data_IF_651036034588
#
_entry.id   IF_651036034588
#
_cell.length_a   1.000
_cell.length_b   1.000
_cell.length_c   1.000
_cell.angle_alpha   90.00
_cell.angle_beta   90.00
_cell.angle_gamma   90.00
#
_symmetry.space_group_name_H-M   'P 1'
#
loop_
_entity.id
_entity.type
_entity.pdbx_description
1 polymer ?
#
# COMPACT_ATOMS: atom_id res chain seq x y z
N UNK A 1 -19.04 -7.00 -61.61
CA UNK A 1 -20.36 -7.74 -61.45
C UNK A 1 -19.44 -9.54 -61.92
N UNK A 2 -18.84 -9.93 -61.05
CA UNK A 2 -19.02 -11.40 -60.56
C UNK A 2 -19.63 -12.10 -59.69
N UNK A 3 -20.81 -12.36 -59.50
CA UNK A 3 -21.07 -13.55 -59.11
C UNK A 3 -20.76 -14.70 -58.61
N UNK A 4 -20.83 -14.90 -56.85
CA UNK A 4 -20.83 -16.54 -56.34
C UNK A 4 -20.32 -16.56 -55.01
N UNK A 5 -21.09 -16.84 -54.04
CA UNK A 5 -21.35 -17.98 -53.73
C UNK A 5 -21.41 -18.23 -52.06
N UNK A 6 -23.35 -18.55 -51.45
CA UNK A 6 -23.01 -18.20 -50.48
C UNK A 6 -22.34 -20.39 -49.72
N UNK A 7 -22.25 -20.65 -48.24
CA UNK A 7 -22.60 -21.68 -47.80
C UNK A 7 -22.81 -20.92 -46.50
N UNK A 8 -23.62 -21.44 -45.59
CA UNK A 8 -24.44 -21.52 -44.12
C UNK A 8 -24.03 -23.06 -44.20
N UNK A 9 -23.15 -22.68 -42.38
CA UNK A 9 -23.18 -23.95 -42.03
C UNK A 9 -23.39 -23.44 -40.33
N UNK A 10 -24.69 -23.73 -39.99
CA UNK A 10 -24.63 -24.01 -38.48
C UNK A 10 -24.34 -24.94 -37.99
N UNK A 11 -23.79 -24.84 -37.36
CA UNK A 11 -23.97 -26.07 -36.23
C UNK A 11 -24.41 -25.96 -34.68
N UNK A 12 -25.56 -26.44 -34.58
CA UNK A 12 -25.75 -26.57 -32.60
C UNK A 12 -25.37 -28.06 -32.43
N UNK A 13 -24.80 -27.55 -31.30
CA UNK A 13 -24.35 -28.78 -30.38
C UNK A 13 -24.17 -28.85 -28.73
N UNK A 14 -25.16 -29.33 -28.38
CA UNK A 14 -25.40 -30.16 -27.19
C UNK A 14 -25.32 -30.23 -26.05
N UNK A 15 -26.23 -29.17 -25.07
CA UNK A 15 -26.60 -29.54 -23.91
C UNK A 15 -25.88 -30.73 -23.05
N UNK A 16 -24.80 -30.77 -21.73
CA UNK A 16 -24.47 -31.75 -20.88
C UNK A 16 -25.39 -31.41 -19.82
N UNK A 17 -25.63 -31.26 -19.06
CA UNK A 17 -26.42 -31.21 -17.53
C UNK A 17 -25.97 -32.65 -17.06
N UNK A 18 -25.13 -32.24 -16.02
CA UNK A 18 -24.40 -33.20 -14.96
C UNK A 18 -24.74 -32.49 -13.37
N UNK A 19 -25.99 -32.75 -13.14
CA UNK A 19 -26.78 -33.06 -11.35
C UNK A 19 -25.81 -33.98 -10.46
N UNK A 20 -25.39 -33.58 -9.12
CA UNK A 20 -25.27 -34.66 -7.78
C UNK A 20 -23.98 -34.72 -7.70
N UNK A 21 -23.37 -34.39 -6.45
CA UNK A 21 -23.09 -34.85 -5.28
C UNK A 21 -22.73 -33.66 -4.37
N UNK A 22 -23.44 -34.18 -3.13
CA UNK A 22 -22.90 -33.50 -2.07
C UNK A 22 -22.15 -34.50 -1.08
N UNK A 23 -21.31 -34.04 -0.58
CA UNK A 23 -20.55 -34.14 0.13
C UNK A 23 -20.08 -33.58 1.91
N UNK A 24 -21.58 -34.23 2.30
CA UNK A 24 -21.28 -33.22 3.36
C UNK A 24 -19.75 -34.58 4.41
N UNK A 25 -18.77 -33.70 5.28
CA UNK A 25 -17.46 -34.19 6.20
C UNK A 25 -18.37 -33.57 7.48
N UNK A 26 -19.45 -34.25 7.93
CA UNK A 26 -19.20 -34.58 9.36
C UNK A 26 -18.46 -35.08 9.92
N UNK A 27 -17.19 -34.14 10.74
CA UNK A 27 -16.14 -34.70 11.74
C UNK A 27 -16.82 -34.64 13.19
N UNK A 28 -17.52 -35.35 13.61
CA UNK A 28 -17.83 -35.63 15.20
C UNK A 28 -16.48 -35.26 16.32
N UNK A 29 -16.56 -34.71 17.48
CA UNK A 29 -16.47 -34.84 18.63
C UNK A 29 -14.75 -35.51 18.72
N UNK A 30 -13.83 -34.95 19.73
CA UNK A 30 -13.65 -35.25 20.83
C UNK A 30 -13.74 -34.11 22.01
N UNK A 31 -14.58 -33.91 22.80
CA UNK A 31 -14.60 -33.27 23.74
C UNK A 31 -14.22 -34.28 25.01
N UNK A 32 -12.64 -33.81 25.23
CA UNK A 32 -12.92 -34.52 26.58
C UNK A 32 -12.44 -33.62 27.86
N UNK A 33 -13.14 -33.57 29.04
CA UNK A 33 -12.98 -32.50 30.29
C UNK A 33 -11.93 -32.75 30.95
N UNK A 34 -11.45 -31.89 31.50
CA UNK A 34 -10.88 -31.93 32.93
C UNK A 34 -10.69 -30.26 33.24
N UNK A 35 -11.61 -29.75 34.22
CA UNK A 35 -11.61 -29.78 35.63
C UNK A 35 -10.45 -29.12 36.30
N UNK A 36 -10.69 -27.82 36.77
CA UNK A 36 -10.31 -27.07 38.25
C UNK A 36 -8.92 -26.43 38.24
N UNK A 37 -8.21 -25.67 38.87
CA UNK A 37 -8.83 -24.90 40.10
C UNK A 37 -7.84 -23.39 40.19
N UNK A 38 -8.47 -22.61 40.59
CA UNK A 38 -8.55 -21.22 40.57
C UNK A 38 -7.17 -20.77 41.32
N UNK A 39 -6.55 -19.38 41.13
CA UNK A 39 -6.01 -19.00 42.11
C UNK A 39 -6.20 -17.27 41.95
N UNK A 40 -7.35 -16.60 42.37
CA UNK A 40 -7.71 -15.44 43.17
C UNK A 40 -6.28 -14.78 43.45
N UNK A 41 -5.16 -13.77 42.80
CA UNK A 41 -4.11 -12.89 43.57
C UNK A 41 -4.76 -11.82 43.65
N UNK A 42 -5.46 -11.50 44.50
CA UNK A 42 -5.46 -9.85 44.57
C UNK A 42 -4.07 -9.38 45.77
N UNK A 43 -3.31 -8.54 44.94
CA UNK A 43 -1.77 -8.12 45.56
C UNK A 43 -2.01 -6.27 46.08
N UNK A 44 -2.21 -6.68 46.67
CA UNK A 44 -1.70 -5.00 47.56
C UNK A 44 -2.03 -3.48 46.64
N UNK A 45 -2.36 -3.01 46.91
CA UNK A 45 -2.75 -1.35 47.16
C UNK A 45 -1.54 -0.98 47.74
N UNK A 46 -0.74 0.18 46.66
CA UNK A 46 0.10 0.99 47.82
C UNK A 46 -0.02 2.07 47.62
N UNK A 47 -0.32 2.60 49.03
CA UNK A 47 -0.49 4.25 49.40
C UNK A 47 0.64 4.30 49.64
N UNK A 48 1.29 5.48 48.96
CA UNK A 48 2.52 6.14 49.03
C UNK A 48 2.24 7.37 49.41
N UNK A 49 2.31 7.97 50.81
CA UNK A 49 2.07 9.27 50.86
C UNK A 49 2.25 10.80 50.19
N UNK A 50 1.92 11.66 50.68
CA UNK A 50 2.06 12.76 50.84
C UNK A 50 3.74 14.00 50.66
N UNK A 51 3.44 14.49 49.39
CA UNK A 51 4.50 15.26 49.11
C UNK A 51 4.24 16.83 48.59
N UNK A 52 3.82 18.11 49.65
CA UNK A 52 3.99 19.46 49.97
C UNK A 52 3.12 20.15 49.18
N UNK A 53 2.58 21.09 49.91
CA UNK A 53 2.16 22.38 49.09
C UNK A 53 2.88 23.29 49.26
N UNK A 54 3.65 23.43 48.02
CA UNK A 54 4.22 24.78 47.75
C UNK A 54 3.67 25.95 47.02
N UNK A 55 2.92 26.52 48.20
CA UNK A 55 2.55 27.94 47.68
C UNK A 55 3.67 28.83 46.90
N UNK A 56 3.09 29.41 45.97
CA UNK A 56 3.76 30.37 44.97
C UNK A 56 3.76 31.38 45.05
N UNK A 57 4.60 32.30 45.11
CA UNK A 57 4.40 33.81 45.36
C UNK A 57 4.11 34.54 44.29
N UNK A 58 2.62 35.37 44.52
CA UNK A 58 2.97 36.40 43.02
C UNK A 58 4.10 37.52 43.08
N UNK A 59 4.81 37.39 42.16
CA UNK A 59 5.44 38.21 41.17
C UNK A 59 4.52 38.97 40.22
N UNK A 60 4.72 40.27 40.74
CA UNK A 60 4.57 41.47 40.11
C UNK A 60 4.91 41.38 38.18
N UNK A 61 3.66 41.64 37.58
CA UNK A 61 3.89 41.79 35.95
C UNK A 61 5.14 42.90 36.08
N UNK A 62 5.99 42.40 34.37
CA UNK A 62 6.68 43.79 34.04
C UNK A 62 6.10 44.93 33.84
N UNK A 63 6.71 46.06 33.65
CA UNK A 63 6.36 47.29 32.66
C UNK A 63 7.29 47.29 31.64
N UNK A 64 7.05 46.94 30.54
CA UNK A 64 7.60 46.79 29.29
C UNK A 64 8.20 48.11 28.77
N UNK A 65 9.52 48.51 28.47
CA UNK A 65 9.70 50.15 27.87
C UNK A 65 9.19 49.94 26.26
N UNK A 66 8.86 51.29 25.79
CA UNK A 66 8.65 51.51 24.73
C UNK A 66 9.47 51.14 23.14
N UNK A 67 9.71 50.64 22.56
CA UNK A 67 10.59 49.95 21.85
C UNK A 67 11.26 51.20 20.63
N UNK A 68 12.84 51.38 21.05
CA UNK A 68 13.28 52.08 20.18
C UNK A 68 13.65 51.72 18.96
N UNK A 69 13.53 52.31 17.89
CA UNK A 69 13.31 51.99 16.44
C UNK A 69 14.70 51.78 16.27
N UNK A 70 15.25 50.58 15.59
CA UNK A 70 16.24 50.14 14.86
C UNK A 70 16.41 50.31 13.28
N UNK A 71 17.56 51.09 12.74
CA UNK A 71 17.88 51.52 11.72
C UNK A 71 17.54 50.62 10.51
N UNK A 72 16.90 50.74 10.26
CA UNK A 72 16.82 49.25 8.86
C UNK A 72 17.58 49.75 7.33
N UNK A 73 18.49 48.39 8.00
CA UNK A 73 19.00 47.83 6.63
C UNK A 73 18.25 47.09 5.90
N UNK A 74 18.76 47.46 4.32
CA UNK A 74 17.79 46.67 3.42
C UNK A 74 18.22 45.36 3.17
N UNK A 75 17.36 44.28 3.12
CA UNK A 75 17.35 43.25 3.45
C UNK A 75 17.97 42.37 1.86
N UNK A 76 19.35 41.73 2.01
CA UNK A 76 19.14 40.77 0.55
C UNK A 76 18.32 40.53 -0.18
N UNK A 77 17.88 40.81 -1.62
CA UNK A 77 17.13 40.41 -2.54
C UNK A 77 17.44 38.58 -2.30
N UNK A 78 16.52 38.14 -2.41
CA UNK A 78 16.83 36.84 -1.61
C UNK A 78 16.81 36.32 -3.54
N UNK A 79 17.67 35.73 -3.92
CA UNK A 79 17.54 35.02 -5.50
C UNK A 79 17.05 33.89 -5.33
N UNK A 80 15.98 34.04 -5.94
CA UNK A 80 15.21 32.96 -6.55
C UNK A 80 15.72 31.76 -7.27
N UNK A 81 16.40 30.85 -6.64
CA UNK A 81 16.97 29.85 -7.09
C UNK A 81 15.57 28.53 -7.73
N UNK A 82 15.68 28.23 -9.15
CA UNK A 82 14.55 27.42 -9.62
C UNK A 82 14.36 25.84 -8.79
N UNK A 83 13.42 25.54 -8.11
CA UNK A 83 13.68 23.92 -7.74
C UNK A 83 14.37 23.41 -8.65
N UNK A 84 15.06 21.88 -7.78
CA UNK A 84 16.09 21.16 -8.46
C UNK A 84 15.03 20.55 -9.67
N UNK A 85 15.29 20.38 -11.06
CA UNK A 85 14.57 19.49 -11.48
C UNK A 85 15.47 18.16 -11.57
N UNK A 86 13.85 17.39 -10.63
CA UNK A 86 14.17 15.50 -10.62
C UNK A 86 15.16 15.13 -11.95
N UNK A 87 15.42 13.53 -11.70
CA UNK A 87 15.54 12.79 -12.78
C UNK A 87 14.54 12.76 -13.65
N UNK A 88 14.99 12.84 -14.26
CA UNK A 88 14.12 12.54 -16.17
C UNK A 88 14.27 11.50 -16.56
N UNK A 89 13.33 10.47 -16.17
CA UNK A 89 13.04 9.21 -17.07
C UNK A 89 12.64 9.03 -18.04
N UNK A 90 12.92 8.29 -19.36
CA UNK A 90 12.61 7.50 -20.14
C UNK A 90 11.67 6.88 -20.05
N UNK A 91 10.69 6.23 -20.92
CA UNK A 91 9.81 5.03 -21.01
C UNK A 91 10.90 3.99 -20.67
N UNK A 92 10.45 2.50 -19.59
CA UNK A 92 11.85 1.67 -19.73
C UNK A 92 12.59 2.18 -19.46
N UNK A 93 13.00 3.32 -18.75
CA UNK A 93 14.70 3.11 -18.35
C UNK A 93 14.44 2.23 -16.62
N UNK A 94 15.55 1.72 -16.55
CA UNK A 94 15.77 0.67 -15.89
C UNK A 94 16.44 1.61 -14.57
N UNK A 95 15.58 1.34 -13.82
CA UNK A 95 15.32 1.66 -11.55
C UNK A 95 15.66 0.31 -11.11
N UNK A 96 16.30 0.75 -9.66
CA UNK A 96 16.51 -0.03 -9.17
C UNK A 96 15.09 -0.64 -8.30
N UNK A 97 14.81 -1.53 -7.71
CA UNK A 97 14.27 -1.94 -7.69
C UNK A 97 13.74 -1.34 -5.90
N UNK A 98 11.96 -1.65 -5.87
CA UNK A 98 11.25 -0.84 -4.77
C UNK A 98 12.26 -1.48 -3.45
N UNK A 99 12.53 -0.80 -2.28
CA UNK A 99 12.60 -0.88 -1.41
C UNK A 99 11.55 -1.11 -0.63
N UNK A 100 11.44 -2.45 0.07
CA UNK A 100 10.40 -2.68 1.12
C UNK A 100 10.82 -2.56 2.60
N UNK A 101 9.78 -1.34 3.46
CA UNK A 101 10.27 -1.79 4.64
C UNK A 101 10.95 -2.84 5.57
N UNK A 102 11.52 -2.20 6.67
CA UNK A 102 12.54 -3.18 7.48
C UNK A 102 11.08 -4.53 8.18
N UNK A 103 10.40 -3.27 8.64
CA UNK A 103 9.23 -4.25 9.38
C UNK A 103 7.38 -4.13 8.95
N UNK A 104 7.05 -3.34 8.64
CA UNK A 104 5.44 -3.14 8.07
C UNK A 104 5.62 -2.03 7.18
N UNK A 105 4.24 -2.03 6.48
CA UNK A 105 3.76 -0.74 5.83
C UNK A 105 2.39 -0.25 6.60
N UNK A 106 2.02 0.55 6.61
CA UNK A 106 0.91 1.42 7.47
C UNK A 106 -0.64 0.26 6.91
N UNK A 107 -1.10 0.25 8.34
CA UNK A 107 -2.22 -0.08 8.27
C UNK A 107 -3.38 1.03 7.54
N UNK A 108 -4.31 0.07 6.53
CA UNK A 108 -5.40 0.90 5.93
C UNK A 108 -6.39 1.35 6.99
N UNK A 109 -7.20 2.50 6.55
CA UNK A 109 -7.87 2.60 7.42
C UNK A 109 -9.87 2.05 6.86
N UNK A 110 -10.02 1.49 7.33
CA UNK A 110 -11.50 0.76 6.92
C UNK A 110 -12.71 1.68 6.24
N UNK A 111 -12.39 3.61 6.67
CA UNK A 111 -13.13 4.08 5.69
C UNK A 111 -12.49 5.84 6.03
N UNK A 112 -12.79 6.70 5.69
CA UNK A 112 -12.74 7.56 5.46
C UNK A 112 -11.15 8.03 4.20
N UNK A 113 -10.54 9.21 4.55
CA UNK A 113 -9.28 9.46 3.93
C UNK A 113 -8.37 8.39 4.07
N UNK A 114 -7.48 7.67 3.42
CA UNK A 114 -6.33 7.27 3.62
C UNK A 114 -5.25 7.67 4.19
N UNK A 115 -4.65 7.82 5.62
CA UNK A 115 -3.73 8.63 5.76
C UNK A 115 -2.09 8.58 5.23
N UNK A 116 -1.38 9.67 5.18
CA UNK A 116 -0.33 9.40 4.45
C UNK A 116 0.15 8.16 5.33
N UNK A 117 1.36 7.32 4.33
CA UNK A 117 1.90 6.45 4.22
C UNK A 117 2.05 5.86 3.49
N UNK A 118 2.81 4.88 3.56
CA UNK A 118 3.06 3.56 2.29
C UNK A 118 2.34 2.18 3.03
N UNK A 119 1.50 1.80 1.70
CA UNK A 119 1.15 0.60 1.65
C UNK A 119 1.19 -0.28 0.84
N UNK A 120 0.87 -1.83 1.21
CA UNK A 120 1.30 -3.05 0.47
C UNK A 120 -0.57 -2.71 -0.70
N UNK A 121 -0.36 -3.21 -2.38
CA UNK A 121 -1.43 -2.60 -2.67
C UNK A 121 -1.43 -3.30 -3.94
N UNK A 122 -2.40 -4.00 -4.10
CA UNK A 122 -3.01 -4.55 -5.38
C UNK A 122 -3.58 -4.12 -6.39
N UNK A 123 -3.32 -3.73 -7.48
CA UNK A 123 -3.39 -2.89 -8.54
C UNK A 123 -4.97 -3.84 -9.55
N UNK A 124 -5.92 -2.93 -9.48
CA UNK A 124 -7.52 -3.32 -9.78
C UNK A 124 -7.50 -2.62 -11.50
N UNK A 125 -7.38 -1.74 -11.97
CA UNK A 125 -7.29 -1.20 -12.90
C UNK A 125 -7.47 -0.36 -12.81
N UNK A 126 -8.55 0.75 -13.99
CA UNK A 126 -9.05 1.87 -13.23
C UNK A 126 -8.25 2.91 -14.86
N UNK A 127 -8.91 4.39 -14.48
CA UNK A 127 -8.69 5.31 -15.47
C UNK A 127 -6.86 5.62 -14.93
N UNK A 128 -6.41 6.32 -16.17
CA UNK A 128 -5.29 6.82 -16.59
C UNK A 128 -4.75 7.50 -15.34
N UNK A 129 -5.26 8.24 -15.07
CA UNK A 129 -4.58 9.29 -13.36
C UNK A 129 -5.31 8.89 -12.09
N UNK A 130 -6.35 7.82 -12.37
CA UNK A 130 -7.56 7.48 -10.90
C UNK A 130 -7.14 5.34 -11.06
N UNK A 131 -6.16 5.12 -10.24
CA UNK A 131 -6.42 3.72 -10.45
C UNK A 131 -7.29 3.27 -9.38
N UNK A 132 -7.35 1.94 -9.63
CA UNK A 132 -8.19 1.33 -8.77
C UNK A 132 -7.63 -0.12 -7.96
N UNK A 133 -7.30 0.22 -6.89
CA UNK A 133 -6.73 -0.50 -6.05
C UNK A 133 -6.95 -0.81 -4.69
N UNK A 134 -6.92 -2.27 -4.15
CA UNK A 134 -7.05 -3.14 -2.56
C UNK A 134 -5.55 -2.53 -2.12
N UNK A 135 -5.79 -1.81 -0.96
CA UNK A 135 -4.75 -1.51 -0.23
C UNK A 135 -5.05 -2.57 1.08
N UNK A 136 -3.68 -3.20 1.23
CA UNK A 136 -3.39 -3.72 2.71
C UNK A 136 -2.16 -3.33 4.23
N UNK A 137 -2.31 -3.92 5.13
CA UNK A 137 -1.04 -4.28 5.78
C UNK A 137 0.10 -4.99 5.32
N UNK A 138 0.94 -5.26 5.15
CA UNK A 138 2.01 -6.37 4.84
C UNK A 138 3.30 -6.07 5.48
N UNK A 139 3.68 -7.17 6.61
CA UNK A 139 4.80 -7.34 7.60
C UNK A 139 5.82 -8.08 6.61
N UNK A 140 7.02 -7.91 7.32
CA UNK A 140 8.34 -7.89 6.52
C UNK A 140 9.30 -8.57 7.39
N UNK A 141 10.60 -9.17 7.34
CA UNK A 141 11.37 -9.71 8.37
C UNK A 141 11.13 -10.20 9.81
N UNK A 142 11.20 -10.14 10.77
CA UNK A 142 11.26 -10.67 11.78
C UNK A 142 9.66 -10.61 12.59
N UNK A 143 8.75 -9.80 11.82
CA UNK A 143 7.51 -9.09 12.21
C UNK A 143 7.11 -10.31 11.70
N UNK A 144 7.19 -10.40 9.81
CA UNK A 144 6.51 -11.22 9.24
C UNK A 144 6.12 -12.48 9.74
N UNK A 145 7.29 -13.29 11.13
CA UNK A 145 6.98 -14.46 11.33
C UNK A 145 5.84 -14.57 12.55
N UNK A 146 6.30 -13.06 13.08
CA UNK A 146 5.56 -12.95 14.43
C UNK A 146 4.37 -13.23 14.22
N UNK A 147 3.65 -11.83 13.24
CA UNK A 147 2.71 -11.36 13.03
C UNK A 147 1.97 -12.75 11.93
N UNK A 148 1.97 -13.37 11.42
CA UNK A 148 1.44 -14.70 10.28
C UNK A 148 1.70 -16.17 11.24
N UNK A 149 2.65 -15.91 12.34
CA UNK A 149 1.92 -17.26 13.27
C UNK A 149 0.50 -16.87 14.56
N UNK A 150 1.03 -15.44 14.69
CA UNK A 150 -0.52 -14.63 15.24
C UNK A 150 -1.75 -14.80 14.94
N UNK A 151 -1.50 -15.06 13.29
CA UNK A 151 -2.78 -15.27 12.60
C UNK A 151 -3.15 -16.95 12.27
N UNK A 152 -1.99 -17.74 12.45
CA UNK A 152 -2.50 -19.10 12.03
C UNK A 152 -1.81 -19.06 11.16
N UNK A 153 -0.94 -18.42 10.03
CA UNK A 153 -0.67 -18.91 8.49
C UNK A 153 1.50 -18.67 8.81
N UNK A 154 1.59 -18.97 8.19
CA UNK A 154 3.73 -18.84 7.82
C UNK A 154 4.09 -17.44 7.17
N UNK A 155 5.07 -17.34 7.23
CA UNK A 155 5.74 -15.83 6.48
C UNK A 155 6.30 -16.62 5.30
N UNK A 156 5.51 -16.22 4.47
CA UNK A 156 6.06 -16.78 3.28
C UNK A 156 6.91 -15.86 2.39
N UNK A 157 7.88 -16.16 1.33
CA UNK A 157 9.08 -15.01 0.86
C UNK A 157 9.32 -14.19 1.65
N UNK A 158 9.67 -14.27 2.67
CA UNK A 158 9.70 -13.12 3.92
C UNK A 158 8.87 -11.97 3.88
N UNK A 159 7.36 -12.12 3.49
CA UNK A 159 5.96 -11.17 3.25
C UNK A 159 4.89 -12.24 4.16
N UNK A 160 4.19 -10.94 4.56
CA UNK A 160 2.72 -11.86 5.29
C UNK A 160 1.80 -10.48 4.92
N UNK A 161 1.21 -10.94 4.39
CA UNK A 161 -0.39 -9.59 4.02
C UNK A 161 -1.37 -9.86 4.63
N UNK A 162 -1.81 -8.69 5.77
CA UNK A 162 -2.69 -9.18 6.50
C UNK A 162 -3.71 -8.74 5.41
N UNK A 163 -4.78 -9.60 5.49
CA UNK A 163 -6.31 -9.84 4.82
C UNK A 163 -7.19 -8.50 5.27
N UNK A 164 -7.11 -8.54 6.72
CA UNK A 164 -7.90 -7.39 7.29
C UNK A 164 -7.38 -6.72 8.38
N UNK A 165 -7.40 -5.12 8.31
CA UNK A 165 -8.30 -4.65 7.25
C UNK A 165 -7.44 -4.43 6.02
N UNK A 166 -8.60 -4.24 4.95
CA UNK A 166 -8.22 -3.89 3.84
C UNK A 166 -9.15 -2.63 3.20
N UNK A 167 -8.95 -2.03 2.21
CA UNK A 167 -9.73 -0.97 1.43
C UNK A 167 -9.96 -1.15 -0.15
N UNK A 168 -10.45 -1.27 -0.89
CA UNK A 168 -10.59 -0.81 -1.75
C UNK A 168 -10.69 0.83 -2.24
N UNK A 169 -10.07 1.78 -3.45
CA UNK A 169 -9.85 2.99 -3.32
C UNK A 169 -9.99 2.82 -4.83
N UNK A 170 -10.86 3.75 -5.54
CA UNK A 170 -10.92 3.99 -7.18
C UNK A 170 -11.41 5.44 -7.02
N UNK A 171 -10.73 6.54 -5.94
CA UNK A 171 -10.97 7.90 -5.86
C UNK A 171 -9.85 8.67 -5.95
N UNK A 172 -8.92 8.17 -5.66
CA UNK A 172 -7.40 8.29 -5.01
C UNK A 172 -6.85 8.63 -6.20
N UNK A 173 -6.23 9.98 -6.62
CA UNK A 173 -5.42 9.99 -7.87
C UNK A 173 -4.11 9.74 -7.94
N UNK A 174 -3.05 9.62 -8.74
CA UNK A 174 -1.56 9.81 -9.12
C UNK A 174 -1.59 11.25 -9.01
N UNK A 175 -0.29 11.57 -8.42
CA UNK A 175 0.28 13.36 -8.27
C UNK A 175 0.97 13.29 -9.93
N UNK A 176 1.07 14.34 -10.49
CA UNK A 176 0.76 14.92 -11.44
C UNK A 176 2.47 14.04 -12.29
N UNK A 177 3.14 14.05 -10.60
CA UNK A 177 4.64 13.26 -11.10
C UNK A 177 5.07 12.41 -10.60
N UNK A 178 3.87 11.18 -10.55
CA UNK A 178 4.38 10.19 -9.86
C UNK A 178 5.23 9.09 -10.02
N UNK A 179 5.82 9.00 -9.21
CA UNK A 179 6.90 7.89 -9.82
C UNK A 179 6.38 6.07 -9.64
N UNK A 180 6.47 6.15 -10.63
CA UNK A 180 6.17 4.68 -11.22
C UNK A 180 6.58 3.76 -11.93
N UNK A 181 6.47 2.07 -11.50
CA UNK A 181 7.89 1.26 -11.90
C UNK A 181 6.51 0.22 -11.74
N UNK A 182 7.06 -0.93 -13.12
CA UNK A 182 6.74 -2.37 -12.99
C UNK A 182 8.01 -3.17 -12.64
N UNK A 183 7.99 -4.42 -13.04
CA UNK A 183 9.07 -5.25 -12.49
C UNK A 183 8.70 -6.32 -13.76
N UNK A 184 9.68 -7.07 -14.18
CA UNK A 184 10.04 -7.81 -15.14
C UNK A 184 10.63 -9.05 -14.41
N UNK A 185 9.33 -9.75 -14.42
CA UNK A 185 9.01 -11.80 -13.88
C UNK A 185 10.37 -12.24 -14.19
N UNK A 186 10.81 -11.78 -15.62
CA UNK A 186 11.98 -12.96 -16.11
C UNK A 186 13.41 -12.59 -15.69
N UNK A 187 13.55 -11.48 -15.66
CA UNK A 187 14.87 -10.69 -15.35
C UNK A 187 15.38 -10.00 -13.70
N UNK A 188 13.69 -10.14 -13.24
CA UNK A 188 13.94 -9.05 -11.62
C UNK A 188 14.28 -7.60 -11.97
N UNK A 189 14.12 -7.66 -12.99
CA UNK A 189 14.63 -5.66 -12.73
C UNK A 189 13.27 -5.07 -12.77
N UNK A 190 13.49 -3.70 -12.77
CA UNK A 190 12.42 -2.31 -12.31
C UNK A 190 12.51 -1.27 -13.51
N UNK A 191 11.16 -1.36 -13.99
CA UNK A 191 10.85 -0.05 -15.09
C UNK A 191 10.49 0.78 -14.57
N UNK A 192 10.82 1.81 -14.93
CA UNK A 192 10.15 3.16 -14.68
C UNK A 192 9.03 3.24 -15.91
N UNK A 193 7.95 3.98 -15.78
CA UNK A 193 6.93 3.76 -16.52
C UNK A 193 5.89 4.66 -15.99
N UNK A 194 5.21 5.09 -17.43
CA UNK A 194 3.49 6.38 -17.26
C UNK A 194 2.65 5.56 -16.44
N UNK A 195 1.57 6.56 -15.77
CA UNK A 195 0.00 5.66 -15.80
C UNK A 195 -0.58 5.60 -16.96
N UNK A 196 -0.46 6.07 -18.16
CA UNK A 196 -0.83 5.86 -19.85
C UNK A 196 -0.50 4.08 -19.64
N UNK A 197 0.91 3.69 -19.72
CA UNK A 197 1.60 2.40 -19.55
C UNK A 197 1.36 1.39 -18.77
N UNK A 198 0.62 2.12 -17.56
CA UNK A 198 0.52 1.07 -16.61
C UNK A 198 -1.02 0.51 -17.01
N UNK A 199 -2.02 1.65 -17.83
CA UNK A 199 -3.17 1.14 -18.18
C UNK A 199 -3.38 0.13 -19.61
N UNK A 200 -1.95 0.56 -20.27
CA UNK A 200 -1.86 -0.53 -21.85
C UNK A 200 -1.57 -1.61 -21.40
N UNK A 201 -0.59 -1.71 -20.53
CA UNK A 201 0.03 -2.62 -20.29
C UNK A 201 -0.81 -3.82 -20.08
N UNK A 202 -1.53 -3.93 -18.56
CA UNK A 202 -2.89 -4.87 -18.17
C UNK A 202 -4.08 -4.38 -19.23
N UNK A 203 -4.29 -3.53 -20.16
CA UNK A 203 -5.44 -4.46 -20.90
C UNK A 203 -4.64 -4.80 -22.18
N UNK A 204 -3.59 -4.69 -22.49
CA UNK A 204 -2.97 -5.39 -23.65
C UNK A 204 -2.01 -6.27 -23.71
N UNK A 205 -1.19 -5.39 -24.84
CA UNK A 205 0.30 -5.50 -24.69
C UNK A 205 1.61 -4.26 -24.61
N UNK A 206 2.23 -4.42 -23.89
CA UNK A 206 3.26 -3.27 -23.45
C UNK A 206 3.86 -2.52 -24.99
N UNK A 207 4.03 -1.15 -24.72
CA UNK A 207 4.49 -0.36 -25.66
C UNK A 207 5.29 -1.05 -26.71
N UNK A 208 6.03 -0.22 -27.69
CA UNK A 208 6.76 -0.71 -28.65
C UNK A 208 8.13 -0.11 -27.98
N UNK A 209 8.63 0.27 -26.37
CA UNK A 209 9.37 0.93 -26.16
C UNK A 209 9.70 -0.32 -24.32
N UNK A 210 9.16 -1.19 -24.61
CA UNK A 210 9.50 -2.22 -23.78
C UNK A 210 10.51 -3.21 -24.02
N UNK A 211 11.20 -3.36 -23.11
CA UNK A 211 12.20 -4.29 -22.86
C UNK A 211 11.89 -5.72 -23.69
N UNK A 212 13.13 -6.09 -24.75
CA UNK A 212 12.29 -7.50 -25.11
C UNK A 212 12.42 -8.70 -24.08
N UNK A 213 10.85 -9.35 -24.57
CA UNK A 213 10.56 -10.60 -23.98
C UNK A 213 9.89 -10.20 -22.86
N UNK A 214 9.77 -8.61 -22.43
CA UNK A 214 8.64 -8.31 -21.27
C UNK A 214 7.49 -8.79 -21.21
N UNK A 215 7.22 -9.32 -20.18
CA UNK A 215 5.75 -9.62 -19.84
C UNK A 215 5.02 -8.92 -18.43
N UNK A 216 3.65 -8.76 -18.64
CA UNK A 216 3.43 -8.00 -17.55
C UNK A 216 2.50 -9.09 -16.35
N UNK A 217 3.46 -9.14 -15.54
CA UNK A 217 2.64 -10.17 -14.31
C UNK A 217 1.91 -9.27 -13.06
N UNK A 218 0.67 -9.44 -12.92
CA UNK A 218 -0.01 -8.44 -12.02
C UNK A 218 0.58 -8.83 -10.08
N UNK A 219 1.79 -8.53 -10.26
CA UNK A 219 2.49 -8.48 -9.05
C UNK A 219 1.93 -7.49 -7.93
N UNK A 220 2.02 -7.42 -6.69
CA UNK A 220 1.95 -6.38 -5.99
C UNK A 220 2.56 -4.85 -6.06
N UNK A 221 1.98 -3.97 -5.56
CA UNK A 221 2.55 -2.43 -5.44
C UNK A 221 2.90 -1.77 -4.35
N UNK A 222 3.92 -0.93 -4.13
CA UNK A 222 4.30 -0.63 -2.48
C UNK A 222 3.63 1.20 -3.33
N UNK A 223 2.47 1.19 -2.85
CA UNK A 223 1.67 2.51 -2.54
C UNK A 223 2.29 3.55 -1.80
N UNK A 224 2.80 4.80 -1.95
CA UNK A 224 3.17 6.08 -1.18
C UNK A 224 2.07 6.89 -1.31
N UNK A 225 1.33 7.09 -0.28
CA UNK A 225 0.24 8.08 -0.51
C UNK A 225 0.77 9.73 0.17
N UNK A 226 0.66 10.91 0.10
CA UNK A 226 1.06 12.01 0.48
C UNK A 226 -0.39 13.37 0.27
N UNK A 227 -0.88 13.86 1.29
CA UNK A 227 -1.98 14.70 0.97
C UNK A 227 -3.45 14.55 0.38
N UNK A 228 -3.19 13.23 0.40
CA UNK A 228 -4.62 12.53 -0.40
C UNK A 228 -4.23 12.23 -1.59
N UNK A 229 -2.92 11.93 -2.68
CA UNK A 229 -2.91 11.70 -4.03
C UNK A 229 -1.55 10.70 -3.37
N UNK A 230 -1.51 9.62 -4.76
CA UNK A 230 -0.16 8.83 -4.71
C UNK A 230 0.68 9.30 -5.30
N UNK A 231 1.55 9.34 -4.82
CA UNK A 231 2.97 9.54 -5.34
C UNK A 231 4.15 9.17 -5.54
N UNK A 232 3.86 7.76 -4.93
CA UNK A 232 5.09 6.91 -5.64
C UNK A 232 3.79 5.64 -5.77
N UNK A 233 4.39 4.67 -6.67
CA UNK A 233 3.64 3.21 -7.28
C UNK A 233 4.14 2.61 -7.89
N UNK A 234 5.43 1.46 -6.95
CA UNK A 234 6.17 0.63 -7.16
C UNK A 234 6.13 -0.61 -7.58
N UNK A 235 5.67 -1.82 -8.19
CA UNK A 235 5.73 -3.00 -8.30
C UNK A 235 6.97 -3.71 -7.84
N UNK A 236 6.52 -4.73 -6.65
CA UNK A 236 7.74 -5.45 -6.14
C UNK A 236 7.36 -7.02 -6.76
N UNK A 237 8.39 -7.11 -7.23
CA UNK A 237 9.01 -8.19 -7.59
C UNK A 237 8.57 -9.47 -6.50
N UNK A 238 7.78 -10.32 -6.37
CA UNK A 238 7.36 -11.52 -5.41
C UNK A 238 7.94 -12.43 -5.71
N UNK A 239 8.63 -13.69 -5.62
CA UNK A 239 9.25 -14.66 -5.98
C UNK A 239 7.95 -15.97 -5.93
#
# INVERSE_FOLDING_TARGET
>A
MTTRRTLHLALAGTLAVATLAACSSEKTSTAESTTSIGDTTTVAESTTSVGDATTVPATEAPTTPAPTEAPTTPAPTAATTAPPVGPVYGLYDEVSPPTVPSTHTTAPTASGTLPDGTYWTLYNGGDEMLPSVTVYQAFFGPECITQAAAMGDECLNDIFVQGDPSRDIDDMPFADDVYLTVADAATMHSFWITPAELVQIRASSPSAGAPAGYDYVPFAYMMTVEDGVIVSFQQVWTP
#
